data_IF_270324170423
#
_entry.id   IF_270324170423
#
_cell.length_a   1.000
_cell.length_b   1.000
_cell.length_c   1.000
_cell.angle_alpha   90.00
_cell.angle_beta   90.00
_cell.angle_gamma   90.00
#
_symmetry.space_group_name_H-M   'P 1'
#
loop_
_entity.id
_entity.type
_entity.pdbx_description
1 polymer ?
#
# COMPACT_ATOMS: atom_id res chain seq x y z
N UNK A 1 -1.12 -2.05 -26.65
CA UNK A 1 -2.36 -1.85 -27.65
C UNK A 1 -3.12 -0.29 -27.61
N UNK A 2 -3.43 -0.61 -29.05
CA UNK A 2 -4.30 1.09 -29.36
C UNK A 2 -5.58 0.59 -29.64
N UNK A 3 -6.72 1.13 -28.52
CA UNK A 3 -7.64 1.53 -28.36
C UNK A 3 -8.37 2.28 -29.80
N UNK A 4 -9.07 1.62 -30.49
CA UNK A 4 -9.49 1.87 -32.03
C UNK A 4 -10.41 2.78 -31.36
N UNK A 5 -10.82 3.75 -31.21
CA UNK A 5 -11.07 5.10 -30.99
C UNK A 5 -12.93 5.21 -31.70
N UNK A 6 -12.98 4.83 -32.70
CA UNK A 6 -13.89 4.76 -33.74
C UNK A 6 -14.95 3.35 -33.60
N UNK A 7 -14.48 2.62 -32.94
CA UNK A 7 -15.34 1.48 -32.44
C UNK A 7 -15.59 1.59 -31.06
N UNK A 8 -14.93 2.22 -29.95
CA UNK A 8 -15.82 2.79 -28.43
C UNK A 8 -16.45 3.70 -29.15
N UNK A 9 -16.36 5.07 -29.67
CA UNK A 9 -17.55 5.34 -29.91
C UNK A 9 -19.17 4.99 -30.57
N UNK A 10 -18.53 3.98 -30.99
CA UNK A 10 -19.76 3.26 -31.58
C UNK A 10 -20.55 2.60 -30.37
N UNK A 11 -19.84 2.14 -29.72
CA UNK A 11 -19.97 0.83 -28.59
C UNK A 11 -20.95 1.60 -27.59
N UNK A 12 -20.50 2.72 -27.14
CA UNK A 12 -20.40 3.96 -26.32
C UNK A 12 -22.08 5.05 -27.03
N UNK A 13 -22.76 4.87 -28.24
CA UNK A 13 -23.71 4.99 -28.76
C UNK A 13 -23.45 6.37 -29.31
N UNK A 14 -22.68 6.50 -29.80
CA UNK A 14 -22.07 7.69 -30.72
C UNK A 14 -21.41 8.65 -30.11
N UNK A 15 -20.56 9.94 -30.82
CA UNK A 15 -19.71 11.12 -30.45
C UNK A 15 -20.42 11.75 -29.86
N UNK A 16 -22.02 12.25 -29.70
CA UNK A 16 -22.71 13.40 -29.20
C UNK A 16 -23.18 12.89 -27.86
N UNK A 17 -23.51 11.31 -27.60
CA UNK A 17 -23.75 11.20 -26.66
C UNK A 17 -22.05 10.80 -25.59
N UNK A 18 -21.33 10.57 -26.08
CA UNK A 18 -19.80 10.62 -25.30
C UNK A 18 -19.34 12.08 -24.16
N UNK A 19 -19.75 13.18 -25.14
CA UNK A 19 -19.75 14.43 -24.86
C UNK A 19 -20.61 15.31 -24.01
N UNK A 20 -21.68 14.61 -23.80
CA UNK A 20 -22.88 14.87 -22.65
C UNK A 20 -22.49 14.29 -21.26
N UNK A 21 -21.80 12.75 -21.24
CA UNK A 21 -21.09 12.63 -20.02
C UNK A 21 -20.00 13.57 -19.35
N UNK A 22 -20.42 13.01 -18.06
CA UNK A 22 -19.32 13.81 -17.33
C UNK A 22 -17.75 12.90 -17.50
N UNK A 23 -16.71 13.83 -16.69
CA UNK A 23 -15.53 13.09 -16.99
C UNK A 23 -15.30 11.80 -16.35
N UNK A 24 -16.25 11.67 -15.38
CA UNK A 24 -15.96 10.37 -14.67
C UNK A 24 -16.97 9.01 -15.07
N UNK A 25 -18.02 9.28 -16.16
CA UNK A 25 -18.66 8.28 -16.61
C UNK A 25 -18.24 8.32 -17.85
N UNK A 26 -17.44 9.18 -18.50
CA UNK A 26 -16.47 8.84 -19.41
C UNK A 26 -15.57 8.23 -19.18
N UNK A 27 -14.80 7.68 -18.48
CA UNK A 27 -13.47 7.27 -17.86
C UNK A 27 -14.22 5.63 -17.21
N UNK A 28 -15.43 5.42 -17.09
CA UNK A 28 -15.87 4.41 -16.41
C UNK A 28 -16.43 3.58 -17.61
N UNK A 29 -17.35 4.49 -18.59
CA UNK A 29 -17.04 3.85 -20.16
C UNK A 29 -16.41 3.26 -20.73
N UNK A 30 -15.29 3.78 -20.64
CA UNK A 30 -13.82 3.35 -21.33
C UNK A 30 -13.02 2.25 -20.62
N UNK A 31 -13.41 2.24 -19.32
CA UNK A 31 -12.70 0.97 -18.56
C UNK A 31 -13.59 -0.35 -19.05
N UNK A 32 -15.05 0.39 -19.06
CA UNK A 32 -15.80 -1.45 -19.13
C UNK A 32 -15.74 -1.50 -20.54
N UNK A 33 -15.64 -0.56 -22.01
CA UNK A 33 -15.18 -0.99 -22.50
C UNK A 33 -13.53 -1.74 -22.69
N UNK A 34 -12.78 -1.24 -22.39
CA UNK A 34 -11.34 -2.06 -22.40
C UNK A 34 -11.65 -2.99 -21.61
N UNK A 35 -12.11 -3.26 -20.50
CA UNK A 35 -12.66 -4.80 -19.90
C UNK A 35 -12.60 -6.06 -20.90
N UNK A 36 -14.34 -5.33 -21.66
CA UNK A 36 -14.18 -6.34 -22.54
C UNK A 36 -13.44 -6.71 -23.77
N UNK A 37 -12.63 -5.83 -24.23
CA UNK A 37 -11.87 -5.99 -25.00
C UNK A 37 -10.62 -6.89 -24.49
N UNK A 38 -10.45 -6.93 -23.41
CA UNK A 38 -9.56 -7.71 -22.89
C UNK A 38 -9.67 -8.81 -22.76
N UNK A 39 -10.92 -9.38 -22.51
CA UNK A 39 -11.57 -10.11 -22.36
C UNK A 39 -11.70 -11.24 -23.36
N UNK A 40 -12.24 -10.91 -24.58
CA UNK A 40 -11.85 -11.07 -25.91
C UNK A 40 -10.52 -11.55 -26.15
N UNK A 41 -9.46 -10.48 -26.05
CA UNK A 41 -8.59 -10.81 -26.40
C UNK A 41 -7.54 -12.54 -25.42
N UNK A 42 -8.01 -12.36 -24.21
CA UNK A 42 -7.83 -13.22 -23.48
C UNK A 42 -8.26 -14.59 -24.16
N UNK A 43 -9.29 -14.25 -24.55
CA UNK A 43 -10.14 -15.64 -24.83
C UNK A 43 -9.36 -16.50 -26.47
N UNK A 44 -9.28 -15.07 -26.83
CA UNK A 44 -8.60 -15.35 -28.25
C UNK A 44 -6.99 -15.62 -28.18
N UNK A 45 -6.30 -15.77 -27.09
CA UNK A 45 -5.39 -16.29 -27.14
C UNK A 45 -5.24 -17.46 -26.07
N UNK A 46 -6.18 -17.75 -25.74
CA UNK A 46 -5.72 -19.02 -25.11
C UNK A 46 -6.64 -19.96 -25.59
N UNK A 47 -7.14 -19.99 -26.87
CA UNK A 47 -7.78 -20.53 -27.54
C UNK A 47 -7.41 -22.65 -27.85
N UNK A 48 -7.91 -22.99 -26.80
CA UNK A 48 -7.28 -24.43 -26.25
C UNK A 48 -9.01 -23.73 -24.91
N UNK A 49 -9.63 -24.16 -25.30
CA UNK A 49 -10.88 -24.73 -24.56
C UNK A 49 -10.66 -26.03 -24.92
N UNK A 50 -10.31 -27.15 -24.30
CA UNK A 50 -10.02 -28.41 -23.64
C UNK A 50 -11.04 -28.45 -22.55
N UNK A 51 -12.32 -28.62 -22.49
CA UNK A 51 -13.34 -29.21 -21.73
C UNK A 51 -13.45 -27.95 -20.72
N UNK A 52 -14.81 -27.55 -20.87
CA UNK A 52 -15.45 -26.86 -19.76
C UNK A 52 -15.18 -27.02 -18.39
N UNK A 53 -13.98 -25.86 -18.36
CA UNK A 53 -13.71 -25.61 -17.23
C UNK A 53 -14.88 -24.21 -16.96
N UNK A 54 -15.67 -24.50 -15.71
CA UNK A 54 -17.17 -23.79 -15.59
C UNK A 54 -16.40 -22.16 -15.58
N UNK A 55 -16.84 -21.30 -16.31
CA UNK A 55 -16.60 -20.22 -16.31
C UNK A 55 -16.69 -19.53 -14.61
N UNK A 56 -15.90 -19.17 -14.51
CA UNK A 56 -15.93 -18.83 -12.92
C UNK A 56 -16.84 -17.40 -12.51
N UNK A 57 -17.93 -17.50 -11.46
CA UNK A 57 -18.73 -16.81 -11.18
C UNK A 57 -18.70 -15.28 -11.80
N UNK A 58 -19.75 -14.76 -11.98
CA UNK A 58 -19.60 -12.97 -12.65
C UNK A 58 -19.11 -12.58 -11.08
N UNK A 59 -18.01 -11.48 -11.30
CA UNK A 59 -17.49 -10.86 -10.47
C UNK A 59 -16.08 -11.71 -9.62
N UNK A 60 -15.93 -12.53 -10.27
CA UNK A 60 -14.63 -13.12 -9.43
C UNK A 60 -13.80 -13.51 -10.64
N UNK A 61 -12.31 -13.58 -10.61
CA UNK A 61 -11.50 -13.69 -11.18
C UNK A 61 -10.26 -12.57 -11.04
N UNK A 62 -8.78 -12.65 -11.44
CA UNK A 62 -8.15 -11.23 -11.82
C UNK A 62 -7.78 -11.36 -13.20
N UNK A 63 -8.41 -10.20 -13.76
CA UNK A 63 -8.12 -9.72 -15.29
C UNK A 63 -6.49 -9.88 -15.35
N UNK A 64 -5.31 -9.54 -14.42
CA UNK A 64 -4.03 -9.23 -15.19
C UNK A 64 -3.39 -10.36 -14.86
N UNK A 65 -3.70 -11.81 -13.84
CA UNK A 65 -3.31 -12.01 -13.21
C UNK A 65 -4.12 -14.05 -13.11
N UNK A 66 -4.67 -14.25 -14.16
CA UNK A 66 -5.87 -15.16 -14.01
C UNK A 66 -5.25 -16.65 -13.45
N UNK A 67 -3.53 -16.64 -13.80
CA UNK A 67 -2.81 -17.93 -12.83
C UNK A 67 -2.37 -17.66 -11.52
N UNK A 68 -2.65 -16.78 -10.58
CA UNK A 68 -2.14 -15.91 -9.65
C UNK A 68 -2.36 -16.94 -8.80
N UNK A 69 -1.57 -17.68 -7.64
CA UNK A 69 -2.21 -18.17 -6.24
C UNK A 69 -3.15 -17.74 -5.79
N UNK A 70 -4.31 -18.79 -5.66
CA UNK A 70 -4.94 -17.86 -4.54
C UNK A 70 -4.65 -17.81 -3.06
N UNK A 71 -4.42 -16.56 -2.55
CA UNK A 71 -4.22 -15.93 -1.37
C UNK A 71 -5.01 -16.59 -0.15
N UNK A 72 -4.70 -17.12 0.67
CA UNK A 72 -5.37 -17.69 2.70
C UNK A 72 -6.56 -16.79 2.07
N UNK A 73 -7.61 -17.12 2.34
CA UNK A 73 -8.98 -16.66 2.99
C UNK A 73 -8.97 -15.65 4.62
N UNK A 74 -9.36 -14.67 4.20
CA UNK A 74 -9.50 -13.75 5.44
C UNK A 74 -11.18 -13.95 6.04
N UNK A 75 -11.12 -13.62 7.22
CA UNK A 75 -12.38 -13.27 7.86
C UNK A 75 -13.44 -12.82 7.26
N UNK A 76 -14.43 -12.82 7.89
CA UNK A 76 -15.51 -11.96 7.56
C UNK A 76 -15.54 -10.86 8.44
N UNK A 77 -14.64 -10.70 9.56
CA UNK A 77 -14.66 -9.51 10.36
C UNK A 77 -13.31 -9.08 10.89
N UNK A 78 -12.19 -8.70 9.57
CA UNK A 78 -10.77 -8.73 9.39
C UNK A 78 -10.46 -7.62 10.05
N UNK A 79 -9.24 -8.06 10.73
CA UNK A 79 -8.38 -7.38 11.51
C UNK A 79 -7.20 -6.95 11.45
N UNK A 80 -6.85 -5.70 11.68
CA UNK A 80 -5.15 -5.51 11.39
C UNK A 80 -4.13 -6.15 11.35
N UNK A 81 -4.26 -7.29 12.41
CA UNK A 81 -3.10 -8.57 12.75
C UNK A 81 -3.73 -9.41 11.61
N UNK A 82 -4.77 -10.00 11.38
CA UNK A 82 -5.10 -10.77 10.43
C UNK A 82 -4.27 -10.63 9.47
N UNK A 83 -4.52 -9.19 8.91
CA UNK A 83 -3.74 -8.38 7.66
C UNK A 83 -2.72 -8.60 7.70
N UNK A 84 -1.96 -8.25 8.75
CA UNK A 84 -0.05 -8.60 8.73
C UNK A 84 0.31 -9.81 8.53
N UNK A 85 -0.52 -11.03 9.42
CA UNK A 85 -0.29 -12.27 8.94
C UNK A 85 -0.61 -12.99 7.45
N UNK A 86 -1.58 -12.40 6.74
CA UNK A 86 -2.06 -12.57 5.43
C UNK A 86 -1.40 -12.36 4.02
N UNK A 87 -1.24 -10.68 4.45
CA UNK A 87 -0.87 -10.12 2.88
C UNK A 87 0.19 -9.04 3.22
N UNK A 88 0.65 -8.65 4.25
CA UNK A 88 1.77 -7.92 4.92
C UNK A 88 2.97 -9.10 4.56
N UNK A 89 3.73 -8.66 4.02
CA UNK A 89 4.96 -9.69 3.79
C UNK A 89 5.99 -8.71 3.30
N UNK A 90 7.37 -8.35 3.96
CA UNK A 90 7.68 -9.06 4.89
C UNK A 90 7.65 -8.10 5.97
N UNK A 91 7.16 -9.52 7.01
CA UNK A 91 6.31 -8.37 8.37
C UNK A 91 8.18 -7.96 9.32
N UNK A 92 9.21 -8.83 9.11
CA UNK A 92 10.32 -9.20 9.85
C UNK A 92 11.10 -7.73 10.14
N UNK A 93 11.31 -6.68 8.62
CA UNK A 93 11.61 -5.34 8.76
C UNK A 93 11.22 -4.61 9.55
N UNK A 94 9.35 -4.37 9.46
CA UNK A 94 8.71 -3.48 10.24
C UNK A 94 8.46 -3.72 11.79
N UNK A 95 8.72 -5.37 11.71
CA UNK A 95 8.42 -6.00 13.24
C UNK A 95 9.83 -5.26 14.39
N UNK A 96 11.19 -5.61 13.41
CA UNK A 96 12.56 -4.88 13.92
C UNK A 96 12.53 -4.01 14.47
N UNK A 97 12.06 -2.91 13.24
CA UNK A 97 12.18 -1.12 13.44
C UNK A 97 11.22 -0.81 15.07
N UNK A 98 10.11 -1.86 15.01
CA UNK A 98 8.86 -1.41 16.25
C UNK A 98 9.43 -1.82 17.06
N UNK A 99 10.19 -3.41 17.61
CA UNK A 99 11.17 -3.72 18.40
C UNK A 99 12.13 -2.83 19.20
N UNK A 100 12.53 -2.39 17.86
CA UNK A 100 13.86 -1.17 18.46
C UNK A 100 13.16 0.00 19.19
N UNK A 101 12.23 0.71 18.46
CA UNK A 101 11.83 1.39 19.15
C UNK A 101 11.17 1.28 20.52
N UNK A 102 10.16 0.27 20.84
CA UNK A 102 9.97 -0.47 22.23
C UNK A 102 11.09 -0.50 23.22
N UNK A 103 12.42 -1.07 22.60
CA UNK A 103 13.58 -1.09 23.47
C UNK A 103 14.02 0.17 24.04
N UNK A 104 14.10 0.97 23.30
CA UNK A 104 14.83 2.51 23.39
C UNK A 104 13.75 3.63 24.19
N UNK A 105 12.61 2.83 24.26
CA UNK A 105 11.56 3.54 25.43
C UNK A 105 10.67 4.86 24.56
N UNK A 106 10.46 4.50 23.61
CA UNK A 106 9.93 5.79 22.55
C UNK A 106 8.55 5.17 23.07
N UNK A 107 7.42 6.55 22.24
CA UNK A 107 5.99 6.50 22.50
C UNK A 107 5.76 5.08 21.93
N UNK A 108 4.36 4.82 22.49
CA UNK A 108 3.93 3.75 21.69
C UNK A 108 3.48 3.86 20.19
N UNK A 109 3.24 5.74 19.54
CA UNK A 109 2.46 5.75 18.41
C UNK A 109 3.82 5.70 17.57
N UNK A 110 5.44 5.90 18.16
CA UNK A 110 6.69 5.69 17.39
C UNK A 110 6.64 4.65 16.82
N UNK A 111 6.65 4.00 17.90
CA UNK A 111 6.29 2.04 17.69
C UNK A 111 5.39 1.68 16.50
N UNK A 112 4.02 1.86 16.94
CA UNK A 112 2.97 1.57 16.18
C UNK A 112 3.10 1.86 14.75
N UNK A 113 3.75 3.43 14.44
CA UNK A 113 4.48 3.76 13.37
C UNK A 113 5.24 3.19 12.33
N UNK A 114 6.61 2.69 13.11
CA UNK A 114 7.58 1.61 13.18
C UNK A 114 6.97 0.23 12.33
N UNK A 115 5.63 -0.07 12.77
CA UNK A 115 4.94 -1.46 12.51
C UNK A 115 4.78 -0.97 11.32
N UNK A 116 4.25 0.14 11.13
CA UNK A 116 3.36 0.44 9.60
C UNK A 116 3.67 0.62 8.48
N UNK A 117 4.80 1.39 8.42
CA UNK A 117 5.58 2.19 7.86
C UNK A 117 6.04 1.81 6.41
N UNK A 118 6.18 0.40 6.26
CA UNK A 118 6.56 -0.14 5.01
C UNK A 118 5.70 -1.16 4.63
N UNK A 119 5.03 -1.32 4.78
CA UNK A 119 3.48 -2.84 4.96
C UNK A 119 3.24 -2.41 3.01
N UNK A 120 2.90 -1.08 3.42
CA UNK A 120 2.75 -1.08 1.37
C UNK A 120 3.45 -1.05 0.36
N UNK A 121 5.13 -1.72 0.76
CA UNK A 121 5.67 -1.39 0.22
C UNK A 121 5.69 -2.59 -0.94
N UNK A 122 5.42 -3.58 -0.71
CA UNK A 122 5.20 -4.91 -0.62
C UNK A 122 4.06 -4.67 -3.09
N UNK A 123 2.95 -3.84 -2.24
CA UNK A 123 2.24 -3.40 -2.95
C UNK A 123 2.51 -2.15 -4.04
N UNK A 124 3.03 -1.16 -3.55
CA UNK A 124 3.39 -0.31 -4.25
C UNK A 124 5.10 0.33 -3.44
N UNK A 125 5.83 -0.03 -4.58
CA UNK A 125 6.85 0.50 -4.36
C UNK A 125 7.70 1.85 -4.44
N UNK A 126 7.33 3.00 -5.50
CA UNK A 126 7.49 4.16 -4.82
C UNK A 126 6.38 4.67 -4.62
N UNK A 127 7.14 5.96 -3.56
CA UNK A 127 6.07 6.31 -2.39
C UNK A 127 5.07 5.47 -1.73
N UNK A 128 5.49 4.63 -1.50
CA UNK A 128 4.93 3.66 -0.28
C UNK A 128 4.63 4.21 1.16
N UNK A 129 5.39 5.39 1.71
CA UNK A 129 5.04 6.27 2.73
C UNK A 129 3.72 7.09 2.38
N UNK A 130 3.33 7.40 0.94
CA UNK A 130 2.49 8.21 0.81
C UNK A 130 0.88 7.58 1.11
N UNK A 131 0.98 6.14 0.06
CA UNK A 131 0.25 4.98 0.03
C UNK A 131 -0.16 4.27 1.30
N UNK A 132 1.05 4.42 2.37
CA UNK A 132 0.98 3.82 3.67
C UNK A 132 -0.33 4.44 4.34
N UNK A 133 0.23 5.88 4.10
CA UNK A 133 -0.52 6.86 4.92
C UNK A 133 -1.80 7.25 4.64
N UNK A 134 -2.71 6.96 3.45
CA UNK A 134 -3.69 7.11 3.50
C UNK A 134 -4.60 5.98 3.36
N UNK A 135 -3.42 4.98 3.51
CA UNK A 135 -4.50 3.53 3.84
C UNK A 135 -4.88 3.55 5.51
N UNK A 136 -3.91 4.07 6.30
CA UNK A 136 -4.16 3.70 7.94
C UNK A 136 -4.86 5.00 8.36
N UNK A 137 -5.32 6.29 7.82
CA UNK A 137 -5.38 7.54 8.03
C UNK A 137 -6.53 7.76 8.96
N UNK A 138 -7.63 6.64 8.09
CA UNK A 138 -9.03 6.64 9.27
C UNK A 138 -9.20 5.98 10.36
N UNK A 139 -7.94 5.23 10.35
CA UNK A 139 -7.57 4.04 11.96
C UNK A 139 -7.01 5.18 12.93
N UNK A 140 -6.09 5.81 12.64
CA UNK A 140 -4.79 6.00 13.25
C UNK A 140 -4.68 7.58 13.91
N UNK A 141 -4.43 8.08 14.76
CA UNK A 141 -3.60 9.42 15.01
C UNK A 141 -2.81 10.04 13.46
N UNK A 142 -3.37 11.43 13.45
CA UNK A 142 -2.76 12.08 12.56
C UNK A 142 -1.21 11.86 13.01
N UNK A 143 -0.82 12.07 13.55
CA UNK A 143 0.50 11.83 13.69
C UNK A 143 1.45 10.54 13.53
N UNK A 144 0.49 9.80 13.67
CA UNK A 144 1.32 8.34 12.63
C UNK A 144 0.76 8.45 11.16
N UNK A 145 0.11 8.39 11.07
CA UNK A 145 -0.57 8.71 9.40
C UNK A 145 0.72 9.53 8.81
N UNK A 146 0.65 10.83 9.28
CA UNK A 146 2.10 11.65 8.78
C UNK A 146 3.10 11.47 8.95
N UNK A 147 3.58 10.56 10.18
CA UNK A 147 4.84 9.94 10.18
C UNK A 147 5.20 9.15 8.93
N UNK A 148 4.75 7.97 8.71
CA UNK A 148 4.60 7.14 8.04
C UNK A 148 4.11 7.52 6.50
N UNK A 149 3.79 9.24 6.39
CA UNK A 149 3.72 9.75 4.95
C UNK A 149 5.47 10.19 4.41
N UNK A 150 6.09 10.85 5.47
CA UNK A 150 6.78 11.39 5.35
C UNK A 150 8.19 10.77 5.35
N UNK A 151 8.55 9.55 6.19
CA UNK A 151 9.57 8.66 6.50
C UNK A 151 10.22 8.41 5.39
N UNK A 152 9.68 8.31 4.38
CA UNK A 152 10.78 7.98 2.76
C UNK A 152 11.49 8.81 2.24
N UNK A 153 10.77 9.83 2.84
CA UNK A 153 11.50 11.17 2.42
C UNK A 153 12.65 11.58 3.26
N UNK A 154 12.44 11.37 4.45
CA UNK A 154 13.34 11.98 5.36
C UNK A 154 14.54 10.82 5.54
N UNK A 155 14.93 9.46 4.95
CA UNK A 155 15.69 8.41 4.99
C UNK A 155 16.94 8.78 3.99
N UNK A 156 16.84 10.15 3.06
CA UNK A 156 17.92 10.44 2.22
C UNK A 156 18.26 11.76 2.99
N UNK A 157 18.13 12.51 3.80
CA UNK A 157 18.71 13.64 4.32
C UNK A 157 19.07 13.50 5.91
N UNK A 158 20.38 13.39 5.87
CA UNK A 158 20.95 13.30 7.54
C UNK A 158 20.93 14.46 8.61
N UNK A 159 20.75 14.06 9.91
CA UNK A 159 20.39 15.20 10.64
C UNK A 159 20.77 14.75 11.98
N UNK A 160 21.85 15.85 11.90
CA UNK A 160 23.05 15.69 13.65
C UNK A 160 22.38 16.31 14.78
N UNK A 161 21.23 16.38 14.41
CA UNK A 161 20.78 17.11 15.50
C UNK A 161 19.68 16.08 16.58
N UNK A 162 19.47 14.72 15.93
CA UNK A 162 19.13 13.92 16.58
C UNK A 162 19.93 12.35 16.10
N UNK A 163 21.39 12.72 15.31
CA UNK A 163 22.52 11.69 15.24
C UNK A 163 22.33 10.76 13.80
N UNK A 164 21.24 11.57 12.79
CA UNK A 164 20.66 10.18 11.96
C UNK A 164 22.13 10.12 11.00
N UNK A 165 23.08 10.33 10.25
CA UNK A 165 23.60 9.78 9.51
C UNK A 165 22.98 9.03 8.34
N UNK A 166 23.22 9.47 6.81
CA UNK A 166 22.89 8.78 5.93
C UNK A 166 23.50 7.53 5.70
N UNK A 167 22.57 6.44 6.29
CA UNK A 167 23.37 4.78 6.10
C UNK A 167 23.61 4.08 4.92
N UNK A 168 24.97 3.56 5.45
CA UNK A 168 25.54 3.06 4.19
C UNK A 168 25.38 1.91 3.67
N UNK A 169 24.08 1.36 4.00
CA UNK A 169 22.97 0.56 3.19
C UNK A 169 22.89 1.20 2.49
N UNK A 170 22.14 2.54 2.35
CA UNK A 170 21.35 3.35 1.29
C UNK A 170 22.63 3.69 0.05
N UNK A 171 24.12 3.95 0.45
CA UNK A 171 24.73 4.44 -0.30
C UNK A 171 25.18 2.63 -1.13
N UNK A 172 25.04 1.69 -0.52
CA UNK A 172 25.22 0.52 -1.57
C UNK A 172 24.33 0.25 -2.47
N UNK A 173 23.17 0.47 -2.00
CA UNK A 173 21.52 0.58 -2.70
C UNK A 173 21.71 1.18 -4.00
N UNK A 174 21.94 2.84 -3.86
CA UNK A 174 21.55 3.85 -4.72
C UNK A 174 22.89 4.73 -5.14
N UNK A 175 24.00 4.13 -4.40
CA UNK A 175 25.46 5.01 -5.00
C UNK A 175 25.65 6.02 -4.02
N UNK A 176 27.11 6.22 -3.91
CA UNK A 176 27.11 7.66 -3.19
C UNK A 176 26.77 8.40 -3.68
N UNK A 177 26.79 8.25 -4.69
CA UNK A 177 26.55 9.98 -5.79
C UNK A 177 25.04 10.17 -6.60
N UNK A 178 23.91 9.28 -5.41
CA UNK A 178 22.43 9.85 -5.56
C UNK A 178 21.67 10.76 -5.21
N UNK A 179 21.57 11.49 -6.09
CA UNK A 179 21.07 12.52 -5.61
C UNK A 179 19.27 12.47 -5.54
N UNK A 180 18.13 12.63 -4.83
CA UNK A 180 16.99 12.43 -4.61
C UNK A 180 15.80 13.26 -5.55
N UNK A 181 14.95 12.58 -6.43
CA UNK A 181 14.35 13.04 -7.08
C UNK A 181 13.95 14.59 -6.45
N UNK A 182 13.49 16.00 -7.36
CA UNK A 182 12.94 16.73 -6.94
C UNK A 182 11.42 16.87 -5.81
N UNK A 183 10.84 16.28 -6.30
CA UNK A 183 9.74 15.68 -5.46
C UNK A 183 10.05 15.91 -3.54
N UNK A 184 11.16 14.43 -3.46
CA UNK A 184 11.36 14.21 -2.38
C UNK A 184 12.17 15.14 -1.46
N UNK A 185 13.12 15.75 -2.57
CA UNK A 185 13.57 17.29 -2.07
C UNK A 185 12.44 18.14 -1.56
N UNK A 186 11.49 18.50 -1.86
CA UNK A 186 10.41 19.00 -1.72
C UNK A 186 9.61 18.60 -0.69
N UNK A 187 9.21 17.12 -0.41
CA UNK A 187 8.75 16.50 0.60
C UNK A 187 9.21 17.11 1.97
N UNK A 188 10.66 16.53 1.76
CA UNK A 188 11.94 16.48 2.93
C UNK A 188 12.01 17.80 3.49
N UNK A 189 11.68 19.29 2.80
CA UNK A 189 12.04 20.67 3.01
C UNK A 189 10.16 21.03 3.86
N UNK A 190 9.46 20.56 3.23
CA UNK A 190 8.07 20.80 4.13
C UNK A 190 8.16 20.10 5.74
N UNK A 191 8.01 19.11 5.23
CA UNK A 191 8.63 17.63 6.38
C UNK A 191 9.62 18.35 7.75
N UNK A 192 10.74 18.93 7.26
CA UNK A 192 11.36 19.37 8.33
C UNK A 192 11.08 20.55 9.21
N UNK A 193 9.84 21.27 8.44
CA UNK A 193 9.39 22.60 8.90
C UNK A 193 8.31 22.59 9.89
N UNK A 194 7.64 21.07 9.49
CA UNK A 194 6.07 20.67 9.98
C UNK A 194 6.64 20.47 11.51
N UNK A 195 5.34 20.74 12.28
CA UNK A 195 5.67 20.36 14.35
C UNK A 195 5.33 18.89 14.51
N UNK A 196 5.19 18.10 13.64
CA UNK A 196 5.26 16.59 13.56
C UNK A 196 6.97 16.37 12.79
N UNK A 197 7.51 16.83 12.28
CA UNK A 197 8.53 16.09 12.26
C UNK A 197 9.18 15.02 12.37
N UNK A 198 9.76 15.57 14.20
CA UNK A 198 10.08 14.41 14.64
C UNK A 198 8.91 13.01 14.49
N UNK A 199 8.01 12.99 14.22
CA UNK A 199 7.53 11.95 14.28
C UNK A 199 7.91 10.67 12.94
N UNK A 200 7.67 11.22 11.53
CA UNK A 200 9.12 10.59 10.65
C UNK A 200 10.35 10.66 10.73
N UNK A 201 10.93 11.42 11.64
CA UNK A 201 12.23 11.14 11.83
C UNK A 201 13.25 10.28 12.54
N UNK A 202 11.66 9.86 14.12
CA UNK A 202 11.79 8.61 14.72
C UNK A 202 11.84 7.65 13.88
N UNK A 203 10.78 7.38 12.93
CA UNK A 203 10.83 6.15 12.14
C UNK A 203 11.90 5.73 11.21
N UNK A 204 12.49 7.03 10.47
CA UNK A 204 13.89 6.48 9.77
C UNK A 204 14.65 6.40 10.76
N UNK A 205 14.76 6.60 11.77
CA UNK A 205 16.03 6.49 12.99
C UNK A 205 15.86 5.11 13.35
N UNK A 206 14.49 4.46 13.31
CA UNK A 206 14.52 3.41 13.93
C UNK A 206 14.66 2.35 12.70
N UNK A 207 13.87 2.30 11.45
CA UNK A 207 14.45 1.82 10.13
C UNK A 207 15.61 1.65 9.84
N UNK A 208 16.85 2.19 10.39
CA UNK A 208 18.50 2.04 10.10
C UNK A 208 18.98 0.48 10.52
N UNK A 209 17.74 0.31 11.79
CA UNK A 209 18.41 -0.51 12.59
C UNK A 209 17.61 -1.85 12.57
N UNK A 210 16.97 -2.26 11.52
CA UNK A 210 15.83 -2.72 10.82
C UNK A 210 16.13 -3.94 10.30
N UNK A 211 17.48 -4.11 9.82
CA UNK A 211 17.69 -5.03 8.84
C UNK A 211 18.83 -6.38 9.68
N UNK A 212 18.97 -6.02 10.84
CA UNK A 212 19.66 -7.29 11.81
C UNK A 212 19.24 -8.80 10.80
N UNK A 213 20.13 -9.80 10.40
CA UNK A 213 19.77 -10.81 9.88
C UNK A 213 19.99 -12.16 10.68
N UNK A 214 20.36 -11.47 12.35
CA UNK A 214 20.53 -12.46 12.92
C UNK A 214 19.44 -12.16 14.34
N UNK A 215 18.89 -10.86 14.14
CA UNK A 215 18.07 -10.60 14.91
C UNK A 215 17.22 -11.65 15.45
N UNK A 216 16.68 -12.42 17.05
CA UNK A 216 15.56 -13.03 17.24
C UNK A 216 14.44 -12.52 16.53
N UNK A 217 13.70 -13.99 16.63
CA UNK A 217 12.39 -14.02 16.08
C UNK A 217 11.47 -13.00 16.66
N UNK A 218 11.16 -12.25 15.68
CA UNK A 218 9.82 -10.75 16.56
C UNK A 218 8.28 -11.03 15.76
N UNK A 219 7.42 -11.47 16.99
CA UNK A 219 6.28 -11.69 16.29
C UNK A 219 4.95 -10.27 16.62
N UNK A 220 3.90 -10.64 15.64
CA UNK A 220 3.23 -9.18 15.88
C UNK A 220 2.46 -9.11 16.95
N UNK A 221 2.49 -10.54 17.81
CA UNK A 221 1.61 -10.94 19.07
C UNK A 221 2.44 -9.41 20.01
N UNK A 222 4.10 -9.72 20.31
CA UNK A 222 4.54 -8.49 20.65
C UNK A 222 3.90 -7.13 20.78
N UNK A 223 3.04 -6.60 19.83
CA UNK A 223 2.81 -5.49 19.93
C UNK A 223 1.11 -5.61 19.70
N UNK A 224 0.38 -6.45 20.26
CA UNK A 224 -1.32 -6.86 20.01
C UNK A 224 -1.68 -5.82 20.94
N UNK A 225 -0.80 -5.84 22.09
CA UNK A 225 -1.52 -4.59 23.31
C UNK A 225 -1.43 -3.14 22.44
N UNK A 226 -0.39 -2.42 21.74
CA UNK A 226 -0.45 -1.14 21.17
C UNK A 226 -1.08 -1.15 19.90
N UNK A 227 -1.28 -2.27 19.22
CA UNK A 227 -2.31 -2.07 18.16
C UNK A 227 -3.44 -1.88 18.50
N UNK A 228 -4.06 -2.83 19.46
CA UNK A 228 -5.55 -2.46 20.13
C UNK A 228 -5.68 -1.53 20.80
N UNK A 229 -4.89 -0.65 21.35
CA UNK A 229 -4.45 1.19 21.74
C UNK A 229 -4.68 1.73 20.57
N UNK A 230 -4.05 1.91 20.05
CA UNK A 230 -3.16 2.90 18.59
C UNK A 230 -3.81 2.66 17.56
N UNK A 231 -4.83 1.45 17.17
CA UNK A 231 -5.68 1.52 16.18
C UNK A 231 -6.90 1.42 16.01
N UNK A 232 -7.37 1.89 15.45
CA UNK A 232 -9.80 1.66 15.66
C UNK A 232 -9.46 1.00 14.53
N UNK A 233 -10.25 -0.30 15.04
CA UNK A 233 -10.84 -1.51 14.07
C UNK A 233 -12.00 -1.10 14.21
N UNK A 234 -12.94 -1.24 12.75
CA UNK A 234 -13.66 -0.71 12.18
C UNK A 234 -14.65 -2.21 12.60
N UNK A 235 -16.26 -1.94 13.17
CA UNK A 235 -17.01 -2.87 13.73
C UNK A 235 -17.50 -4.00 12.76
N UNK A 236 -17.30 -3.81 11.00
CA UNK A 236 -17.29 -4.78 10.01
C UNK A 236 -16.31 -4.97 9.52
N UNK A 237 -14.93 -4.97 10.14
CA UNK A 237 -13.69 -5.53 9.91
C UNK A 237 -13.21 -4.05 8.80
N UNK A 238 -11.96 -4.40 8.80
CA UNK A 238 -11.17 -3.54 7.34
C UNK A 238 -11.80 -3.45 5.82
N UNK A 239 -12.10 -2.53 5.35
CA UNK A 239 -12.66 -2.37 4.37
C UNK A 239 -13.88 -2.50 4.11
N UNK A 240 -14.81 -3.05 5.25
CA UNK A 240 -16.48 -3.11 5.39
C UNK A 240 -17.42 -2.01 5.93
N UNK A 241 -16.07 -0.62 6.39
CA UNK A 241 -16.96 0.29 6.67
C UNK A 241 -17.01 1.55 5.63
N UNK A 242 -17.41 2.73 6.06
CA UNK A 242 -17.84 3.74 5.35
C UNK A 242 -16.35 4.78 5.42
N UNK A 243 -15.71 4.19 5.43
CA UNK A 243 -13.88 5.08 5.46
C UNK A 243 -13.85 4.73 3.79
N UNK A 244 -12.95 6.29 3.27
CA UNK A 244 -12.80 6.79 2.16
C UNK A 244 -11.99 5.62 1.33
N UNK A 245 -10.93 4.82 2.38
CA UNK A 245 -10.24 4.18 1.72
C UNK A 245 -10.52 2.42 2.02
N UNK A 246 -11.74 1.96 2.25
CA UNK A 246 -12.34 0.95 2.13
C UNK A 246 -12.61 -0.01 0.77
N UNK A 247 -12.59 0.68 -0.22
CA UNK A 247 -11.75 -0.01 -1.69
C UNK A 247 -10.31 -0.68 -1.74
N UNK A 248 -9.61 0.67 -1.34
CA UNK A 248 -8.37 0.07 -1.22
C UNK A 248 -7.76 -1.41 -0.42
N UNK A 249 -8.73 -1.43 1.19
CA UNK A 249 -8.64 -2.58 1.82
C UNK A 249 -9.67 -3.96 1.26
N UNK A 250 -10.44 -3.73 0.76
CA UNK A 250 -10.79 -5.04 -0.30
C UNK A 250 -10.58 -5.33 -1.38
N UNK A 251 -9.71 -4.54 -1.81
CA UNK A 251 -8.50 -4.77 -3.09
C UNK A 251 -7.36 -5.81 -2.50
N UNK A 252 -7.16 -5.19 -1.08
CA UNK A 252 -5.59 -6.14 -0.41
C UNK A 252 -6.24 -7.17 0.25
N UNK A 253 -7.42 -7.00 0.43
CA UNK A 253 -7.75 -8.01 1.16
C UNK A 253 -8.47 -9.60 0.33
N UNK A 254 -9.00 -8.98 -0.63
CA UNK A 254 -9.34 -9.59 -1.48
C UNK A 254 -8.65 -9.38 -3.23
N UNK A 255 -7.59 -10.01 -3.37
CA UNK A 255 -7.00 -9.31 -4.90
C UNK A 255 -7.52 -9.74 -6.03
N UNK A 256 -8.28 -11.49 -5.44
CA UNK A 256 -8.38 -11.99 -7.02
C UNK A 256 -10.15 -11.64 -7.15
N UNK A 257 -10.57 -10.70 -6.08
CA UNK A 257 -12.12 -10.15 -6.38
C UNK A 257 -11.83 -9.01 -7.53
N UNK A 258 -12.63 -8.50 -8.54
CA UNK A 258 -12.87 -7.35 -9.11
C UNK A 258 -13.79 -6.93 -8.33
N UNK A 259 -13.50 -5.34 -8.94
CA UNK A 259 -14.26 -4.09 -7.56
C UNK A 259 -15.63 -4.41 -7.88
#
# INVERSE_FOLDING_TARGET
>A
MQVDRRKFFAAVGGTAAVTALSHEDRAEALEHYMTEQLDHLNFAQTGQSSEAEAQPPRGTGNLFRPTAKAFEPVSDNVTLREVFLKRFSPARHVMQSAAYAMKTGQPERTIFACLLHDVTQNLIKADHGYWGAQLFEPYVDERVSWGIRYHQALRFFPDASVGYEYPELYTRIFGADYEPDEYIKAAHDHARKHRHYMEARLITTNDQYAFDANAPEITIDQFEDIIGRQFKQPKEGLGYDGSPVAHMWRTILNPNRPL
#
